data_IF_618900459004
#
_entry.id   IF_618900459004
#
_cell.length_a   1.000
_cell.length_b   1.000
_cell.length_c   1.000
_cell.angle_alpha   90.00
_cell.angle_beta   90.00
_cell.angle_gamma   90.00
#
_symmetry.space_group_name_H-M   'P 1'
#
loop_
_entity.id
_entity.type
_entity.pdbx_description
1 polymer ?
#
# COMPACT_ATOMS: atom_id res chain seq x y z
N UNK A 1 -16.54 -5.54 -7.42
CA UNK A 1 -15.91 -5.00 -7.09
C UNK A 1 -16.68 -3.62 -7.16
N UNK A 2 -16.96 -3.03 -6.37
CA UNK A 2 -17.29 -1.39 -6.46
C UNK A 2 -16.58 -0.36 -6.42
N UNK A 3 -16.72 0.62 -6.63
CA UNK A 3 -15.23 1.43 -6.19
C UNK A 3 -15.62 2.08 -5.08
N UNK A 4 -16.34 1.97 -3.82
CA UNK A 4 -16.63 2.76 -3.07
C UNK A 4 -15.78 0.96 -2.01
N UNK A 5 -15.82 0.04 -2.64
CA UNK A 5 -15.29 -1.31 -1.88
C UNK A 5 -13.47 -1.27 -2.05
N UNK A 6 -13.24 -1.01 -2.88
CA UNK A 6 -11.65 -0.22 -3.45
C UNK A 6 -11.44 0.64 -2.84
N UNK A 7 -12.11 1.42 -2.31
CA UNK A 7 -11.75 3.09 -1.98
C UNK A 7 -11.76 3.23 -0.01
N UNK A 8 -12.24 1.69 0.36
CA UNK A 8 -12.29 1.55 1.81
C UNK A 8 -11.09 0.38 1.96
N UNK A 9 -10.92 -0.13 0.99
CA UNK A 9 -9.64 -0.92 1.21
C UNK A 9 -8.58 -0.25 1.14
N UNK A 10 -8.20 0.91 0.10
CA UNK A 10 -7.04 2.08 0.07
C UNK A 10 -6.69 2.52 1.60
N UNK A 11 -8.32 3.16 1.96
CA UNK A 11 -8.18 3.31 3.28
C UNK A 11 -7.32 2.48 4.14
N UNK A 12 -8.28 1.62 4.04
CA UNK A 12 -7.17 0.29 5.20
C UNK A 12 -5.78 0.15 5.34
N UNK A 13 -5.46 0.25 3.90
CA UNK A 13 -4.30 0.05 3.57
C UNK A 13 -3.24 1.55 3.81
N UNK A 14 -3.74 2.49 4.23
CA UNK A 14 -2.97 3.39 4.75
C UNK A 14 -2.87 3.42 6.36
N UNK A 15 -4.59 2.97 6.90
CA UNK A 15 -3.93 2.60 8.37
C UNK A 15 -3.29 1.61 8.74
N UNK A 16 -3.25 0.42 7.90
CA UNK A 16 -2.16 -0.45 8.23
C UNK A 16 -0.83 -0.50 8.26
N UNK A 17 -0.47 0.87 7.19
CA UNK A 17 0.90 1.14 7.10
C UNK A 17 0.94 2.01 8.41
N UNK A 18 0.31 2.74 8.59
CA UNK A 18 0.20 4.07 9.27
C UNK A 18 0.74 3.38 11.11
N UNK A 19 0.04 2.40 11.36
CA UNK A 19 -0.14 1.62 12.24
C UNK A 19 1.08 -0.01 12.57
N UNK A 20 1.78 -0.04 11.47
CA UNK A 20 2.77 -1.37 11.31
C UNK A 20 2.36 -2.84 12.53
N UNK A 21 1.01 -3.01 12.45
CA UNK A 21 0.33 -4.06 12.79
C UNK A 21 0.79 -4.81 12.10
N UNK A 22 0.55 -6.33 12.04
CA UNK A 22 0.97 -7.22 11.41
C UNK A 22 -0.45 -7.91 11.41
N UNK A 23 -1.77 -7.95 11.78
CA UNK A 23 -2.78 -8.46 12.06
C UNK A 23 -3.69 -7.04 11.02
N UNK A 24 -3.10 -6.23 11.34
CA UNK A 24 -3.84 -5.35 10.34
C UNK A 24 -3.78 -5.51 8.60
N UNK A 25 -2.20 -5.67 8.52
CA UNK A 25 -2.16 -5.91 7.35
C UNK A 25 -2.15 -6.98 6.76
N UNK A 26 -1.84 -8.44 7.63
CA UNK A 26 -2.64 -9.44 7.22
C UNK A 26 -3.84 -9.09 6.46
N UNK A 27 -4.84 -8.61 7.35
CA UNK A 27 -6.03 -8.34 6.59
C UNK A 27 -6.55 -7.84 5.21
N UNK A 28 -5.64 -7.01 4.64
CA UNK A 28 -5.34 -6.72 3.53
C UNK A 28 -5.36 -7.63 2.42
N UNK A 29 -4.78 -8.77 2.72
CA UNK A 29 -4.18 -9.82 1.15
C UNK A 29 -4.89 -10.81 1.75
N UNK A 30 -5.35 -11.73 0.48
CA UNK A 30 -5.73 -13.06 0.34
C UNK A 30 -4.79 -13.62 0.29
N UNK A 31 -4.73 -15.20 0.68
CA UNK A 31 -3.83 -15.79 1.29
C UNK A 31 -2.57 -16.54 -0.07
N UNK A 32 -3.21 -16.01 -0.72
CA UNK A 32 -2.03 -16.30 -2.12
C UNK A 32 -1.83 -14.65 -3.23
N UNK A 33 -1.80 -13.73 -2.39
CA UNK A 33 -1.91 -12.25 -2.90
C UNK A 33 -0.38 -12.18 -3.54
N UNK A 34 -0.01 -11.64 -4.29
CA UNK A 34 1.17 -10.90 -4.72
C UNK A 34 1.64 -9.38 -5.07
N UNK A 35 2.74 -8.87 -3.90
CA UNK A 35 2.83 -7.45 -3.58
C UNK A 35 3.62 -7.09 -4.14
N UNK A 36 4.08 -6.37 -4.97
CA UNK A 36 4.99 -5.15 -5.55
C UNK A 36 5.10 -4.11 -5.00
N UNK A 37 6.20 -3.76 -4.42
CA UNK A 37 6.40 -2.86 -3.41
C UNK A 37 7.18 -1.72 -4.38
N UNK A 38 7.90 -2.20 -5.20
CA UNK A 38 8.36 -1.37 -6.83
C UNK A 38 8.02 -1.56 -7.64
N UNK A 39 8.17 -1.00 -8.63
CA UNK A 39 7.76 -1.41 -10.37
C UNK A 39 8.30 -2.55 -10.90
N UNK A 40 9.64 -2.95 -10.60
CA UNK A 40 10.53 -4.22 -10.72
C UNK A 40 11.22 -4.32 -9.72
N UNK A 41 11.72 -5.87 -10.56
CA UNK A 41 12.89 -6.32 -9.60
C UNK A 41 12.01 -7.70 -8.43
N UNK A 42 12.61 -8.76 -8.40
CA UNK A 42 12.09 -9.75 -8.18
C UNK A 42 12.26 -9.68 -6.52
N UNK A 43 13.26 -8.96 -6.14
CA UNK A 43 13.59 -8.90 -4.65
C UNK A 43 12.62 -7.45 -4.14
N UNK A 44 11.49 -7.29 -4.98
CA UNK A 44 10.81 -6.27 -4.58
C UNK A 44 9.62 -6.65 -4.51
N UNK A 45 9.26 -8.03 -4.71
CA UNK A 45 7.71 -8.93 -4.38
C UNK A 45 7.60 -9.40 -3.44
N UNK A 46 6.66 -9.82 -2.55
CA UNK A 46 6.35 -10.37 -1.85
C UNK A 46 5.41 -11.98 -1.99
N UNK A 47 4.81 -12.98 -1.67
CA UNK A 47 3.84 -13.80 -2.67
C UNK A 47 3.86 -14.57 -1.04
N UNK A 48 1.84 -14.30 -1.17
CA UNK A 48 1.21 -14.62 0.17
C UNK A 48 1.20 -14.11 1.07
N UNK A 49 0.50 -14.20 2.30
CA UNK A 49 -0.08 -13.41 3.35
C UNK A 49 2.05 -13.01 4.29
N UNK A 50 1.87 -14.27 4.54
CA UNK A 50 3.09 -14.74 5.33
C UNK A 50 4.38 -13.32 5.28
N UNK A 51 5.05 -13.80 3.76
CA UNK A 51 5.47 -13.18 3.00
C UNK A 51 5.51 -11.77 3.08
N UNK A 52 4.52 -11.04 2.53
CA UNK A 52 3.83 -9.66 2.83
C UNK A 52 4.32 -9.23 3.81
N UNK A 53 3.64 -9.63 5.37
CA UNK A 53 3.46 -9.13 6.06
C UNK A 53 5.19 -9.27 6.74
N UNK A 54 6.03 -9.81 6.15
CA UNK A 54 7.77 -9.95 6.68
C UNK A 54 7.95 -9.02 6.29
N UNK A 55 7.89 -8.91 4.58
CA UNK A 55 8.27 -7.14 4.06
C UNK A 55 7.96 -5.93 4.57
N UNK A 56 7.11 -5.63 4.75
CA UNK A 56 6.41 -4.61 5.54
C UNK A 56 6.79 -4.59 7.04
N UNK A 57 7.22 -5.28 7.40
CA UNK A 57 8.03 -5.58 8.87
C UNK A 57 9.27 -5.38 8.82
N UNK A 58 9.95 -5.62 7.50
CA UNK A 58 11.54 -4.94 7.72
C UNK A 58 11.83 -3.90 7.89
N UNK A 59 11.09 -3.39 6.77
CA UNK A 59 11.69 -1.69 6.62
C UNK A 59 10.08 -0.70 6.88
N UNK A 60 10.17 -0.85 8.36
CA UNK A 60 8.81 0.33 8.63
C UNK A 60 9.20 1.97 8.46
N UNK A 61 8.40 2.28 8.41
CA UNK A 61 8.05 4.16 7.93
C UNK A 61 7.36 4.45 9.38
N UNK A 62 8.46 5.73 9.95
CA UNK A 62 8.20 5.52 11.46
C UNK A 62 6.79 6.53 11.60
N UNK A 63 5.49 6.08 12.49
CA UNK A 63 4.41 6.63 12.28
C UNK A 63 4.64 8.24 12.37
N UNK A 64 3.52 8.91 11.97
CA UNK A 64 3.65 10.28 11.56
C UNK A 64 4.95 10.96 10.63
N UNK A 65 5.92 9.78 10.38
CA UNK A 65 7.02 11.00 9.38
C UNK A 65 6.49 10.69 8.04
N UNK A 66 5.15 10.47 7.09
CA UNK A 66 4.29 10.47 5.86
C UNK A 66 3.12 10.87 6.28
N UNK A 67 2.23 11.07 5.53
CA UNK A 67 1.37 11.69 5.19
C UNK A 67 0.89 10.92 3.48
N UNK A 68 -0.46 9.86 2.90
CA UNK A 68 -0.97 9.40 2.12
C UNK A 68 -2.40 9.72 1.68
N UNK A 69 -2.65 9.94 0.12
CA UNK A 69 -3.43 9.63 -0.32
C UNK A 69 -3.74 9.45 -1.10
N UNK A 70 -5.00 7.82 -1.30
CA UNK A 70 -5.33 7.16 -2.61
C UNK A 70 -6.77 6.83 -2.96
N UNK A 71 -6.44 7.58 -3.95
CA UNK A 71 -8.11 7.40 -4.70
C UNK A 71 -8.39 6.58 -5.86
N UNK A 72 -9.77 5.48 -6.19
CA UNK A 72 -9.44 4.72 -6.83
C UNK A 72 -9.90 5.77 -8.31
N UNK A 73 -8.95 5.21 -9.47
CA UNK A 73 -9.24 5.69 -10.55
C UNK A 73 -9.76 5.27 -11.53
N UNK A 74 -10.37 3.24 -11.45
CA UNK A 74 -11.06 3.13 -12.45
C UNK A 74 -11.56 1.40 -11.67
N UNK A 75 -12.54 1.07 -11.88
CA UNK A 75 -12.72 -0.47 -11.76
C UNK A 75 -13.26 -1.19 -12.73
N UNK A 76 -12.67 -2.33 -13.14
CA UNK A 76 -13.53 -3.42 -14.02
C UNK A 76 -13.64 -4.73 -13.52
N UNK A 77 -14.90 -5.07 -12.88
CA UNK A 77 -15.02 -6.29 -12.50
C UNK A 77 -14.18 -6.73 -11.31
N UNK A 78 -13.55 -7.73 -11.01
CA UNK A 78 -12.09 -8.05 -10.15
C UNK A 78 -11.09 -7.22 -9.89
N UNK A 79 -10.57 -6.41 -11.11
CA UNK A 79 -9.92 -5.60 -11.37
C UNK A 79 -9.61 -4.12 -10.71
N UNK A 80 -8.67 -3.00 -10.21
CA UNK A 80 -9.34 -2.12 -10.35
C UNK A 80 -7.34 -1.26 -10.24
N UNK A 81 -7.54 -0.29 -10.75
CA UNK A 81 -6.55 1.16 -10.74
C UNK A 81 -6.70 2.22 -9.42
N UNK A 82 -5.77 2.61 -8.16
CA UNK A 82 -5.18 3.75 -7.82
C UNK A 82 -4.30 3.96 -8.38
N UNK A 83 -4.47 5.48 -7.96
CA UNK A 83 -4.07 6.90 -7.95
C UNK A 83 -3.62 7.40 -6.71
N UNK A 84 -2.56 8.31 -6.24
CA UNK A 84 -2.22 8.95 -5.47
C UNK A 84 -1.23 9.70 -5.01
N UNK A 85 -0.64 9.96 -4.06
CA UNK A 85 0.32 10.27 -3.07
C UNK A 85 1.14 10.04 -2.22
N UNK A 86 2.03 9.63 -1.89
CA UNK A 86 2.79 9.50 -0.72
C UNK A 86 3.53 10.51 -0.28
N UNK A 87 3.65 11.25 0.45
CA UNK A 87 4.66 12.66 0.88
C UNK A 87 5.21 12.52 2.30
N UNK A 88 6.61 12.15 2.18
CA UNK A 88 7.43 11.70 3.35
C UNK A 88 8.17 13.37 3.75
N UNK A 89 7.89 13.25 5.09
CA UNK A 89 8.18 14.89 6.20
C UNK A 89 9.49 14.60 6.56
N UNK A 90 10.91 15.51 5.91
CA UNK A 90 11.50 15.19 5.95
C UNK A 90 12.18 16.51 6.87
N UNK A 91 12.73 16.35 7.89
CA UNK A 91 13.71 17.18 9.32
C UNK A 91 13.80 18.88 8.77
N UNK A 92 14.30 19.59 10.22
CA UNK A 92 14.32 21.04 9.52
C UNK A 92 15.10 21.30 8.29
N UNK A 93 15.82 20.52 7.99
CA UNK A 93 16.93 20.53 7.04
C UNK A 93 17.00 20.30 5.57
N UNK A 94 15.63 19.22 5.25
CA UNK A 94 15.46 18.39 3.97
C UNK A 94 14.40 18.66 3.42
N UNK A 95 13.90 18.25 2.61
CA UNK A 95 12.63 19.29 2.03
C UNK A 95 11.55 17.82 1.82
N UNK A 96 10.24 18.11 2.11
CA UNK A 96 9.32 16.88 1.71
C UNK A 96 9.56 15.89 0.08
N UNK A 97 9.72 14.92 0.43
CA UNK A 97 9.51 14.10 -0.94
C UNK A 97 8.61 13.60 -1.12
N UNK A 98 8.00 13.80 -2.36
CA UNK A 98 6.55 13.52 -2.87
C UNK A 98 6.63 12.36 -4.25
N UNK A 99 5.52 10.64 -3.73
CA UNK A 99 6.08 9.98 -4.92
C UNK A 99 4.69 10.10 -4.75
N UNK A 100 4.35 10.20 -6.26
CA UNK A 100 3.18 9.70 -7.22
C UNK A 100 3.34 8.21 -7.59
N UNK A 101 2.08 7.39 -6.96
CA UNK A 101 1.57 5.98 -7.01
C UNK A 101 0.83 5.76 -7.90
N UNK A 102 0.67 4.83 -8.30
CA UNK A 102 -0.03 4.16 -9.57
C UNK A 102 -0.48 2.40 -9.28
N UNK A 103 -1.06 2.29 -8.75
CA UNK A 103 -1.26 0.43 -8.20
C UNK A 103 -2.57 -0.27 -9.09
N UNK A 104 -1.92 -1.48 -9.82
CA UNK A 104 -2.73 -1.87 -10.68
C UNK A 104 -3.07 -3.62 -9.14
N UNK A 105 -4.37 -3.11 -9.08
CA UNK A 105 -5.25 -4.25 -8.31
C UNK A 105 -6.18 -5.15 -8.68
N UNK A 106 -6.05 -6.47 -8.02
CA UNK A 106 -7.05 -7.48 -8.57
C UNK A 106 -6.69 -7.98 -7.10
N UNK A 107 -8.76 -8.48 -7.23
CA UNK A 107 -9.45 -8.64 -5.83
C UNK A 107 -9.88 -10.06 -5.49
N UNK A 108 -10.26 -10.93 -4.72
CA UNK A 108 -10.80 -12.29 -4.61
C UNK A 108 -11.91 -12.30 -4.39
#
# INVERSE_FOLDING_TARGET
MEREEVQEWLDRYIEAWRRNEKELIAALFSDNAVYHFAPWGAEHTATGVEEIVAAWMDDQDEPDSWEAHYTVFTVDGDRAVATGTSEYFESETRAAEVFHNCYLMRFA
#
